data_IF_426977070234
#
_entry.id   IF_426977070234
#
_cell.length_a   1.000
_cell.length_b   1.000
_cell.length_c   1.000
_cell.angle_alpha   90.00
_cell.angle_beta   90.00
_cell.angle_gamma   90.00
#
_symmetry.space_group_name_H-M   'P 1'
#
loop_
_entity.id
_entity.type
_entity.pdbx_description
1 polymer ?
#
# COMPACT_ATOMS: atom_id res chain seq x y z
N UNK A 1 -11.66 -7.46 15.88
CA UNK A 1 -11.97 -7.51 13.89
C UNK A 1 -11.59 -5.95 13.59
N UNK A 2 -12.39 -4.76 14.11
CA UNK A 2 -12.14 -3.42 14.22
C UNK A 2 -10.72 -2.66 14.68
N UNK A 3 -10.39 -3.58 15.82
CA UNK A 3 -8.92 -3.17 16.46
C UNK A 3 -7.66 -3.42 15.29
N UNK A 4 -8.03 -4.47 15.24
CA UNK A 4 -6.79 -5.24 13.93
C UNK A 4 -6.76 -4.07 12.31
N UNK A 5 -7.76 -3.88 12.02
CA UNK A 5 -8.67 -3.14 10.90
C UNK A 5 -8.49 -1.25 10.54
N UNK A 6 -8.50 -1.02 11.69
CA UNK A 6 -8.70 0.31 12.34
C UNK A 6 -9.90 0.79 11.72
N UNK A 7 -10.94 0.35 11.34
CA UNK A 7 -12.10 0.59 10.55
C UNK A 7 -13.33 -0.66 10.54
N UNK A 8 -14.82 -0.78 10.50
CA UNK A 8 -15.87 -1.58 10.77
C UNK A 8 -15.04 -2.70 9.20
N UNK A 9 -15.35 -3.66 9.43
CA UNK A 9 -15.49 -4.88 8.34
C UNK A 9 -16.41 -4.34 6.73
N UNK A 10 -17.32 -3.94 6.79
CA UNK A 10 -18.03 -3.46 6.11
C UNK A 10 -17.41 -2.05 5.74
N UNK A 11 -17.05 -1.06 6.06
CA UNK A 11 -16.31 0.12 5.48
C UNK A 11 -14.94 -0.77 4.66
N UNK A 12 -14.48 -1.18 5.46
CA UNK A 12 -13.14 -1.54 4.58
C UNK A 12 -13.34 -2.35 3.83
N UNK A 13 -14.51 -3.35 3.50
CA UNK A 13 -14.36 -4.17 2.21
C UNK A 13 -14.83 -3.44 1.31
N UNK A 14 -16.08 -2.30 1.30
CA UNK A 14 -16.76 -1.05 0.51
C UNK A 14 -15.09 -0.20 0.22
N UNK A 15 -14.47 -0.17 0.60
CA UNK A 15 -13.17 0.96 0.50
C UNK A 15 -12.12 0.15 -0.33
N UNK A 16 -11.91 -1.12 -0.05
CA UNK A 16 -10.94 -1.84 -0.95
C UNK A 16 -11.61 -2.33 -2.19
N UNK A 17 -12.39 -2.25 -2.30
CA UNK A 17 -13.71 -2.66 -3.97
C UNK A 17 -13.49 -1.12 -4.22
N UNK A 18 -13.75 0.06 -3.82
CA UNK A 18 -13.69 1.33 -4.71
C UNK A 18 -12.49 1.58 -5.17
N UNK A 19 -11.45 1.13 -4.06
CA UNK A 19 -9.94 1.29 -4.88
C UNK A 19 -9.39 0.58 -5.94
N UNK A 20 -10.07 -0.60 -5.61
CA UNK A 20 -9.77 -2.16 -7.21
C UNK A 20 -10.91 -1.16 -8.11
N UNK A 21 -11.89 -0.70 -8.22
CA UNK A 21 -12.50 -0.02 -9.25
C UNK A 21 -11.64 0.60 -9.92
N UNK A 22 -10.87 2.07 -8.94
CA UNK A 22 -10.63 2.73 -9.47
C UNK A 22 -9.28 2.49 -10.17
N UNK A 23 -8.22 1.76 -9.85
CA UNK A 23 -6.86 1.23 -10.12
C UNK A 23 -7.29 0.84 -11.48
N UNK A 24 -8.58 -0.25 -11.68
CA UNK A 24 -8.63 -0.72 -13.10
C UNK A 24 -9.42 0.51 -14.17
N UNK A 25 -10.24 1.08 -13.36
CA UNK A 25 -10.75 2.26 -14.32
C UNK A 25 -9.75 2.82 -14.74
N UNK A 26 -8.61 3.74 -14.15
CA UNK A 26 -7.52 4.09 -14.53
C UNK A 26 -6.39 3.21 -15.27
N UNK A 27 -6.03 2.45 -15.10
CA UNK A 27 -4.56 1.49 -16.19
C UNK A 27 -5.40 0.23 -16.76
N UNK A 28 -6.68 0.62 -17.21
CA UNK A 28 -7.67 -0.53 -18.01
C UNK A 28 -8.47 -0.23 -18.63
N UNK A 29 -8.74 -0.85 -20.49
CA UNK A 29 -10.01 -0.32 -20.77
C UNK A 29 -10.82 -1.45 -20.78
N UNK A 30 -10.91 -1.86 -19.65
CA UNK A 30 -12.08 -3.11 -19.27
C UNK A 30 -13.31 -1.83 -19.17
N UNK A 31 -14.65 -2.65 -19.47
CA UNK A 31 -15.36 -1.84 -19.41
C UNK A 31 -16.43 -2.03 -18.09
N UNK A 32 -17.15 -0.96 -17.86
CA UNK A 32 -17.13 -0.55 -16.27
C UNK A 32 -18.44 -1.17 -15.92
N UNK A 33 -18.89 -1.73 -16.37
CA UNK A 33 -20.26 -3.22 -15.95
C UNK A 33 -19.26 -4.22 -15.80
N UNK A 34 -17.83 -4.90 -16.34
CA UNK A 34 -17.34 -6.17 -16.06
C UNK A 34 -16.72 -6.03 -14.93
N UNK A 35 -16.02 -4.66 -14.81
CA UNK A 35 -14.80 -3.86 -13.51
C UNK A 35 -15.97 -4.28 -12.48
N UNK A 36 -17.21 -3.99 -12.14
CA UNK A 36 -18.56 -4.37 -11.13
C UNK A 36 -18.10 -5.76 -11.26
N UNK A 37 -18.86 -6.21 -11.70
CA UNK A 37 -18.72 -8.03 -11.69
C UNK A 37 -16.90 -8.44 -10.79
N UNK A 38 -15.97 -7.74 -11.42
CA UNK A 38 -14.52 -8.35 -11.34
C UNK A 38 -14.73 -8.07 -9.77
N UNK A 39 -14.88 -6.69 -9.07
CA UNK A 39 -14.69 -6.66 -7.34
C UNK A 39 -15.77 -6.53 -7.08
N UNK A 40 -16.89 -7.38 -7.28
CA UNK A 40 -17.90 -8.43 -6.21
C UNK A 40 -19.32 -7.58 -5.95
N UNK A 41 -19.21 -6.33 -6.92
CA UNK A 41 -20.67 -5.37 -7.05
C UNK A 41 -21.62 -6.85 -7.73
N UNK A 42 -22.92 -6.78 -7.61
CA UNK A 42 -23.90 -7.07 -8.38
C UNK A 42 -24.76 -6.74 -10.00
N UNK A 43 -23.92 -5.40 -9.70
CA UNK A 43 -24.64 -4.53 -11.26
C UNK A 43 -23.66 -3.27 -11.18
N UNK A 44 -23.85 -2.85 -12.03
CA UNK A 44 -22.65 -1.46 -12.69
C UNK A 44 -23.16 -0.22 -11.55
N UNK A 45 -24.85 0.20 -11.77
CA UNK A 45 -25.39 0.76 -11.33
C UNK A 45 -24.91 1.03 -9.34
N UNK A 46 -24.60 -0.56 -8.41
CA UNK A 46 -24.07 -0.77 -7.07
C UNK A 46 -22.38 0.18 -7.17
N UNK A 47 -22.14 -0.04 -8.33
CA UNK A 47 -20.84 0.57 -8.60
C UNK A 47 -20.49 2.24 -8.76
N UNK A 48 -21.33 2.35 -9.23
CA UNK A 48 -21.39 3.43 -9.54
C UNK A 48 -22.08 4.58 -8.15
N UNK A 49 -22.99 3.99 -7.41
CA UNK A 49 -23.45 4.51 -6.55
C UNK A 49 -22.23 4.95 -5.63
N UNK A 50 -21.65 3.59 -4.80
CA UNK A 50 -21.02 3.79 -3.75
C UNK A 50 -19.31 4.43 -4.44
N UNK A 51 -19.21 4.14 -5.97
CA UNK A 51 -17.89 5.09 -6.06
C UNK A 51 -17.88 6.79 -6.05
N UNK A 52 -19.45 6.70 -6.20
CA UNK A 52 -19.48 8.20 -6.06
C UNK A 52 -19.66 9.05 -4.83
N UNK A 53 -20.46 7.86 -4.08
CA UNK A 53 -19.83 8.55 -2.42
C UNK A 53 -18.85 8.70 -2.00
N UNK A 54 -17.36 7.76 -2.60
CA UNK A 54 -16.49 7.45 -1.82
C UNK A 54 -15.55 8.58 -2.96
N UNK A 55 -15.64 9.08 -4.19
CA UNK A 55 -14.55 10.02 -4.59
C UNK A 55 -15.48 11.26 -5.12
N UNK A 56 -16.46 11.07 -5.36
CA UNK A 56 -17.32 12.30 -5.47
C UNK A 56 -17.96 12.78 -7.00
N UNK A 57 -17.44 11.67 -7.73
CA UNK A 57 -17.85 11.89 -9.04
C UNK A 57 -18.11 9.88 -9.84
N UNK A 58 -19.14 10.51 -10.95
CA UNK A 58 -19.01 8.76 -11.13
C UNK A 58 -17.89 7.95 -11.79
N UNK A 59 -17.72 6.69 -12.10
CA UNK A 59 -17.09 5.69 -12.63
C UNK A 59 -16.37 6.13 -14.03
N UNK A 60 -17.33 6.67 -14.33
CA UNK A 60 -17.37 7.26 -15.96
C UNK A 60 -16.37 8.32 -16.24
N UNK A 61 -17.02 9.50 -14.87
CA UNK A 61 -16.28 10.72 -15.33
C UNK A 61 -14.91 10.29 -14.70
N UNK A 62 -14.68 9.29 -13.89
CA UNK A 62 -13.30 9.35 -13.28
C UNK A 62 -11.90 8.66 -14.21
N UNK A 63 -12.62 7.97 -15.39
CA UNK A 63 -11.88 7.07 -16.16
C UNK A 63 -11.67 8.19 -17.08
N UNK A 64 -12.45 9.40 -17.27
CA UNK A 64 -12.53 10.14 -18.29
C UNK A 64 -11.79 11.64 -18.40
N UNK A 65 -11.72 11.50 -17.02
CA UNK A 65 -11.37 12.79 -16.42
C UNK A 65 -9.85 12.91 -16.14
N UNK A 66 -9.19 13.05 -17.89
CA UNK A 66 -8.02 13.01 -17.79
C UNK A 66 -6.74 14.14 -16.96
N UNK A 67 -7.49 15.20 -16.37
CA UNK A 67 -7.16 16.28 -15.72
C UNK A 67 -6.33 15.41 -14.03
N UNK A 68 -6.92 14.24 -13.57
CA UNK A 68 -6.25 13.63 -12.88
C UNK A 68 -4.77 12.93 -13.95
N UNK A 69 -3.91 13.38 -13.46
CA UNK A 69 -2.86 13.14 -14.41
C UNK A 69 -2.33 11.45 -14.15
N UNK A 70 -3.37 10.74 -15.27
CA UNK A 70 -3.26 9.35 -15.53
C UNK A 70 -2.13 9.49 -16.71
N UNK A 71 -0.98 9.27 -16.66
CA UNK A 71 -0.09 8.97 -17.01
C UNK A 71 0.13 10.29 -18.15
N UNK A 72 1.48 11.20 -16.98
CA UNK A 72 2.57 11.63 -17.94
C UNK A 72 2.92 10.25 -18.83
N UNK A 73 3.07 10.02 -19.97
CA UNK A 73 3.92 9.16 -20.96
C UNK A 73 4.95 8.62 -20.04
N UNK A 74 5.34 7.56 -19.55
CA UNK A 74 6.24 7.29 -18.71
C UNK A 74 7.59 7.89 -19.68
N UNK A 75 7.41 9.33 -18.77
CA UNK A 75 8.94 9.96 -18.70
C UNK A 75 9.92 9.20 -18.41
N UNK A 76 10.62 8.40 -19.57
CA UNK A 76 11.95 7.74 -19.61
C UNK A 76 12.48 8.76 -19.37
N UNK A 77 13.20 9.14 -17.94
CA UNK A 77 14.38 9.95 -17.54
C UNK A 77 15.18 9.07 -17.81
N UNK A 78 15.87 9.89 -19.04
CA UNK A 78 17.29 8.54 -19.06
C UNK A 78 18.84 9.12 -18.10
N UNK A 79 18.60 9.46 -17.23
CA UNK A 79 18.80 9.59 -16.11
C UNK A 79 18.83 8.52 -14.97
N UNK A 80 17.45 8.22 -14.53
CA UNK A 80 16.90 7.20 -13.71
C UNK A 80 17.67 5.66 -14.12
N UNK A 81 18.58 5.51 -14.14
CA UNK A 81 19.19 3.71 -14.20
C UNK A 81 18.47 3.09 -12.82
N UNK A 82 17.24 2.75 -13.19
CA UNK A 82 16.59 1.51 -12.09
C UNK A 82 17.16 -0.07 -12.92
N UNK A 83 18.07 -0.37 -12.03
CA UNK A 83 18.49 -1.49 -11.84
C UNK A 83 17.31 -2.94 -11.23
N UNK A 84 16.70 -3.25 -12.47
CA UNK A 84 15.80 -4.54 -12.23
C UNK A 84 16.50 -6.00 -12.30
N UNK A 85 16.07 -6.69 -10.75
CA UNK A 85 15.64 -7.95 -10.95
C UNK A 85 14.93 -9.05 -10.14
N UNK A 86 14.36 -10.38 -11.09
CA UNK A 86 13.52 -10.82 -10.53
C UNK A 86 14.16 -11.98 -9.74
N UNK A 87 13.98 -11.81 -7.96
CA UNK A 87 14.48 -12.58 -7.38
C UNK A 87 13.25 -13.66 -6.20
N UNK A 88 13.61 -14.66 -6.37
CA UNK A 88 13.13 -15.59 -5.22
C UNK A 88 13.56 -14.99 -3.95
N UNK A 89 12.58 -14.80 -2.90
CA UNK A 89 12.73 -14.42 -1.53
C UNK A 89 12.48 -15.50 -1.11
N UNK A 90 12.44 -15.81 0.15
CA UNK A 90 12.06 -16.77 1.40
C UNK A 90 10.78 -16.03 1.86
N UNK A 91 10.34 -16.67 3.09
CA UNK A 91 9.25 -15.93 3.63
C UNK A 91 10.22 -15.25 4.99
N UNK A 92 9.37 -14.37 5.27
CA UNK A 92 10.12 -13.96 6.24
C UNK A 92 9.20 -13.34 7.57
N UNK A 93 9.81 -13.46 8.60
CA UNK A 93 8.68 -12.84 10.28
C UNK A 93 9.16 -11.55 10.12
N UNK A 94 8.16 -10.51 10.14
CA UNK A 94 8.15 -9.21 10.81
C UNK A 94 7.01 -8.42 11.58
N UNK A 95 7.76 -7.87 12.52
CA UNK A 95 7.48 -6.93 13.49
C UNK A 95 6.75 -5.77 12.91
N UNK A 96 5.91 -5.11 12.92
CA UNK A 96 5.13 -3.88 12.27
C UNK A 96 4.31 -3.14 13.51
N UNK A 97 4.65 -1.70 13.46
CA UNK A 97 3.66 -0.70 13.26
C UNK A 97 3.37 -0.02 12.48
N UNK A 98 1.51 -0.03 12.23
CA UNK A 98 0.85 0.75 11.24
C UNK A 98 0.61 1.73 11.59
N UNK A 99 0.92 3.25 10.39
CA UNK A 99 0.92 4.39 10.49
C UNK A 99 -0.43 4.27 9.55
N UNK A 100 -1.85 5.63 9.35
CA UNK A 100 -2.43 6.02 8.73
C UNK A 100 -1.79 7.63 8.64
N UNK A 101 -2.30 7.52 6.98
CA UNK A 101 -2.10 9.39 6.56
C UNK A 101 -0.90 9.64 5.64
N UNK A 102 -0.74 10.72 5.26
CA UNK A 102 0.13 10.97 3.63
C UNK A 102 1.70 10.53 4.38
N UNK A 103 1.89 9.66 3.36
CA UNK A 103 3.19 8.72 3.30
C UNK A 103 4.57 9.42 3.19
N UNK A 104 4.31 10.91 2.97
CA UNK A 104 5.62 11.92 3.70
C UNK A 104 5.56 13.25 4.66
N UNK A 105 4.61 12.80 5.29
CA UNK A 105 3.96 13.36 6.74
C UNK A 105 4.29 12.28 7.73
N UNK A 106 4.34 11.23 7.44
CA UNK A 106 4.50 10.15 8.52
C UNK A 106 5.40 10.06 9.55
N UNK A 107 5.68 9.67 10.89
CA UNK A 107 6.93 9.47 11.81
C UNK A 107 7.47 8.56 11.81
N UNK A 108 8.37 8.21 10.45
CA UNK A 108 8.62 6.72 10.59
C UNK A 108 10.64 6.64 11.20
N UNK A 109 10.79 7.41 11.78
CA UNK A 109 11.80 7.55 12.80
C UNK A 109 11.46 7.28 14.10
N UNK A 110 10.44 8.23 14.78
CA UNK A 110 10.03 8.03 15.97
C UNK A 110 9.57 6.44 15.96
N UNK A 111 8.59 5.87 14.81
CA UNK A 111 8.26 4.60 14.36
C UNK A 111 9.11 3.40 14.83
N UNK A 112 10.32 3.87 14.03
CA UNK A 112 10.84 2.77 14.45
C UNK A 112 12.05 2.74 16.09
N UNK A 113 12.15 3.85 16.29
CA UNK A 113 12.35 3.87 17.08
C UNK A 113 11.43 3.31 18.72
N UNK A 114 9.89 3.31 18.64
CA UNK A 114 9.21 2.14 19.13
C UNK A 114 9.10 0.90 19.05
N UNK A 115 9.83 0.27 17.67
CA UNK A 115 10.13 -0.58 17.47
C UNK A 115 11.23 -1.72 17.95
N UNK A 116 12.39 -0.60 17.88
CA UNK A 116 13.76 -0.75 18.81
C UNK A 116 12.90 -0.86 20.40
N UNK A 117 12.68 -0.14 20.93
CA UNK A 117 12.03 -0.28 22.33
C UNK A 117 11.28 -1.40 22.71
N UNK A 118 10.68 -1.77 21.92
CA UNK A 118 9.72 -2.98 21.91
C UNK A 118 10.85 -4.11 22.05
N UNK A 119 11.83 -4.88 20.68
CA UNK A 119 12.30 -5.40 20.88
C UNK A 119 13.17 -5.71 22.15
N UNK A 120 13.84 -4.68 22.74
CA UNK A 120 14.59 -4.76 24.00
C UNK A 120 13.95 -4.61 25.14
N UNK A 121 12.82 -4.23 25.23
CA UNK A 121 12.03 -4.89 26.12
C UNK A 121 11.77 -6.33 26.29
N UNK A 122 10.86 -6.88 25.42
CA UNK A 122 10.69 -8.12 25.04
C UNK A 122 12.01 -8.99 24.92
N UNK A 123 13.46 -8.21 24.81
CA UNK A 123 14.43 -9.20 25.07
C UNK A 123 14.40 -10.49 23.77
N UNK A 124 13.78 -9.68 22.35
CA UNK A 124 13.49 -10.50 21.55
C UNK A 124 15.75 -10.56 20.79
N UNK A 125 15.14 -11.85 19.86
CA UNK A 125 16.53 -12.50 19.47
C UNK A 125 16.58 -11.36 18.52
N UNK A 126 18.03 -10.76 18.46
CA UNK A 126 18.17 -9.51 16.93
C UNK A 126 19.02 -10.62 15.94
N UNK A 127 18.05 -10.50 14.36
CA UNK A 127 18.61 -11.13 13.44
C UNK A 127 19.69 -10.17 12.74
N UNK A 128 19.51 -10.33 11.56
CA UNK A 128 20.00 -9.64 10.04
C UNK A 128 19.24 -8.00 10.65
N UNK A 129 20.17 -6.70 10.71
CA UNK A 129 18.95 -5.42 11.00
C UNK A 129 18.64 -5.30 9.65
N UNK A 130 17.42 -5.55 9.22
CA UNK A 130 16.64 -5.60 8.23
C UNK A 130 15.29 -4.39 7.84
N UNK A 131 15.33 -2.78 8.52
CA UNK A 131 14.16 -2.19 7.89
C UNK A 131 13.59 -2.56 6.91
N UNK A 132 12.19 -2.46 6.73
CA UNK A 132 11.21 -1.99 5.64
C UNK A 132 10.00 -1.48 5.65
N UNK A 133 9.55 -0.71 4.70
CA UNK A 133 8.00 -0.22 4.82
C UNK A 133 7.26 -1.31 3.86
N UNK A 134 6.16 -1.53 4.22
CA UNK A 134 5.04 -1.99 3.56
C UNK A 134 3.64 -0.53 3.33
N UNK A 135 3.96 -0.15 1.88
CA UNK A 135 2.89 0.68 1.64
C UNK A 135 1.60 -0.21 1.13
N UNK A 136 0.64 0.23 1.36
CA UNK A 136 -0.52 -0.86 1.18
C UNK A 136 -1.49 -0.22 0.23
N UNK A 137 -0.83 1.05 0.02
CA UNK A 137 -2.68 2.08 -0.94
C UNK A 137 -1.44 3.10 -1.98
N UNK A 138 -2.20 2.69 -2.93
CA UNK A 138 -1.47 3.70 -4.03
C UNK A 138 -2.29 4.78 -3.89
N UNK A 139 -1.72 6.09 -3.24
CA UNK A 139 -1.66 7.55 -3.38
C UNK A 139 -1.97 8.41 -4.69
N UNK A 140 -2.59 7.60 -5.69
CA UNK A 140 -3.05 8.20 -6.87
C UNK A 140 -4.43 7.82 -6.82
N UNK A 141 -5.19 6.61 -6.13
CA UNK A 141 -6.59 6.46 -5.71
C UNK A 141 -6.97 6.11 -4.52
N UNK A 142 -6.24 6.48 -3.68
CA UNK A 142 -6.54 6.80 -2.04
C UNK A 142 -6.20 8.00 -1.46
N UNK A 143 -7.04 8.39 -0.76
CA UNK A 143 -7.20 9.64 -0.01
C UNK A 143 -5.83 9.81 0.99
N UNK A 144 -5.21 10.70 0.91
CA UNK A 144 -3.90 11.02 1.71
C UNK A 144 -4.00 10.75 3.26
N UNK A 145 -5.34 10.80 4.15
CA UNK A 145 -5.55 10.40 5.40
C UNK A 145 -6.22 8.86 5.59
N UNK A 146 -6.14 8.18 4.17
CA UNK A 146 -6.54 6.91 4.20
C UNK A 146 -5.59 5.97 4.05
N UNK A 147 -4.19 6.56 3.47
CA UNK A 147 -2.82 5.95 3.09
C UNK A 147 -2.28 5.04 4.40
N UNK A 148 -1.98 4.16 4.48
CA UNK A 148 -1.34 3.46 5.30
C UNK A 148 -0.01 2.34 4.69
N UNK A 149 0.43 2.75 5.74
CA UNK A 149 2.28 2.27 5.66
C UNK A 149 2.32 1.57 6.97
N UNK A 150 3.25 0.13 7.03
CA UNK A 150 3.51 -0.86 7.97
C UNK A 150 4.86 -0.05 8.29
N UNK A 151 5.33 -0.04 9.27
CA UNK A 151 7.09 0.31 9.29
C UNK A 151 7.09 -1.29 10.03
N UNK A 152 8.16 -1.64 9.48
CA UNK A 152 8.40 -3.17 9.49
C UNK A 152 10.20 -3.36 10.19
N UNK A 153 9.99 -4.67 10.93
CA UNK A 153 11.60 -4.96 11.00
C UNK A 153 11.74 -6.52 11.10
N UNK A 154 12.28 -6.96 10.53
CA UNK A 154 12.66 -8.37 9.98
C UNK A 154 13.04 -9.09 11.72
N UNK A 155 12.18 -10.38 11.74
CA UNK A 155 12.55 -10.90 13.17
C UNK A 155 13.51 -12.43 12.88
N UNK A 156 14.17 -12.96 13.13
CA UNK A 156 14.69 -14.40 13.07
C UNK A 156 13.30 -15.15 13.46
N UNK A 157 12.33 -15.09 14.62
CA UNK A 157 11.22 -15.89 15.09
C UNK A 157 10.35 -15.30 15.16
N UNK A 158 9.40 -16.09 15.16
CA UNK A 158 7.64 -15.59 15.38
C UNK A 158 7.54 -14.52 16.86
N UNK A 159 6.73 -13.79 16.80
CA UNK A 159 6.49 -12.75 17.95
C UNK A 159 4.96 -12.56 17.90
N UNK A 160 4.80 -12.71 19.68
CA UNK A 160 3.41 -12.39 20.01
C UNK A 160 3.31 -10.64 19.62
N UNK A 161 2.45 -10.47 19.16
CA UNK A 161 1.66 -8.90 19.26
C UNK A 161 1.78 -8.70 20.59
N UNK A 162 1.96 -7.15 20.69
CA UNK A 162 1.61 -6.64 22.36
C UNK A 162 1.30 -4.66 21.80
N UNK A 163 0.19 -4.42 22.31
CA UNK A 163 0.22 -3.13 22.25
C UNK A 163 -0.15 -2.53 20.70
N UNK A 164 0.88 -1.31 20.03
CA UNK A 164 0.16 -1.01 18.45
C UNK A 164 1.29 -2.12 17.67
N UNK A 165 2.11 -2.91 18.42
CA UNK A 165 3.03 -3.77 17.53
C UNK A 165 2.15 -4.92 17.57
N UNK A 166 2.16 -5.18 15.94
CA UNK A 166 1.65 -6.85 15.20
C UNK A 166 2.87 -7.11 14.76
N UNK A 167 2.32 -8.66 14.27
CA UNK A 167 2.93 -9.36 13.84
C UNK A 167 2.47 -10.10 12.41
N UNK A 168 3.44 -10.48 12.04
CA UNK A 168 2.65 -11.12 10.00
C UNK A 168 4.07 -11.57 9.76
N UNK A 169 4.08 -12.70 9.03
CA UNK A 169 5.07 -13.21 7.95
C UNK A 169 4.32 -13.16 6.38
N UNK A 170 5.53 -12.45 5.72
CA UNK A 170 5.89 -12.10 4.40
C UNK A 170 5.89 -13.17 3.49
N UNK A 171 5.10 -13.63 2.66
CA UNK A 171 5.43 -14.72 2.02
C UNK A 171 6.53 -14.77 1.14
N UNK A 172 6.89 -16.32 1.23
CA UNK A 172 7.92 -16.72 0.38
C UNK A 172 7.33 -16.32 -1.12
N UNK A 173 8.13 -16.39 -2.16
CA UNK A 173 7.46 -15.62 -3.55
C UNK A 173 8.47 -15.17 -4.75
N UNK A 174 8.37 -15.03 -5.69
CA UNK A 174 9.43 -14.05 -6.85
C UNK A 174 8.65 -12.93 -6.41
N UNK A 175 9.58 -11.75 -6.56
CA UNK A 175 9.41 -10.62 -6.40
C UNK A 175 10.71 -9.43 -6.93
N UNK A 176 10.25 -8.84 -8.20
CA UNK A 176 10.67 -8.01 -8.79
C UNK A 176 11.52 -6.68 -7.85
N UNK A 177 12.70 -6.57 -7.84
CA UNK A 177 13.34 -5.76 -7.04
C UNK A 177 13.86 -4.65 -8.03
N UNK A 178 13.53 -3.52 -7.81
CA UNK A 178 14.14 -1.98 -8.45
C UNK A 178 15.46 -1.60 -7.42
N UNK A 179 16.59 -1.33 -8.06
CA UNK A 179 17.24 -0.70 -6.99
C UNK A 179 17.20 0.66 -7.39
N UNK A 180 16.97 1.74 -6.34
CA UNK A 180 16.75 3.26 -6.78
C UNK A 180 18.48 3.59 -5.83
N UNK A 181 18.91 4.42 -6.37
CA UNK A 181 19.85 5.18 -5.86
C UNK A 181 20.07 6.84 -5.74
N UNK A 182 19.37 7.68 -4.67
CA UNK A 182 19.40 8.82 -5.07
C UNK A 182 18.69 9.92 -3.58
N UNK A 183 18.28 11.03 -3.71
CA UNK A 183 17.58 11.35 -2.35
C UNK A 183 16.07 11.06 -2.27
N UNK A 184 15.47 10.76 -1.37
CA UNK A 184 14.02 10.17 -0.97
C UNK A 184 13.19 10.80 -1.43
N UNK A 185 13.09 12.48 -1.78
CA UNK A 185 12.21 13.42 -2.28
C UNK A 185 12.04 12.89 -3.63
N UNK A 186 13.00 12.17 -4.95
CA UNK A 186 12.45 11.75 -6.06
C UNK A 186 12.14 10.85 -5.76
N UNK A 187 11.73 9.33 -4.85
CA UNK A 187 11.27 8.34 -5.06
C UNK A 187 9.75 8.16 -5.88
N UNK A 188 9.40 8.99 -5.52
CA UNK A 188 7.73 9.15 -6.56
C UNK A 188 8.04 9.29 -7.77
N UNK A 189 8.90 9.71 -8.44
CA UNK A 189 9.30 9.28 -9.63
C UNK A 189 9.29 7.91 -10.06
N UNK A 190 10.31 7.33 -9.40
CA UNK A 190 10.35 5.84 -9.41
C UNK A 190 9.10 4.97 -9.84
N UNK A 191 8.13 5.41 -9.30
CA UNK A 191 6.79 4.87 -9.24
C UNK A 191 5.77 5.00 -10.01
N UNK A 192 6.16 6.12 -10.74
CA UNK A 192 5.23 6.55 -12.28
C UNK A 192 5.94 5.96 -12.75
#
# INVERSE_FOLDING_TARGET
MKAFLGEPIGTFIVRTRTEAAARLLRYSDIPIADIAYRIGYSSPSSLSKVFRQFYGISPLEYRNNKNFVIMKPAIIRPDLELKSEIKSIPARNVIYIRLSGDYKLNDYGGTWGRLWQFIKEQKLPMGDFSPLCIYHDDPKVTPAEKLRTDVCMVMPVQVAPKGDVGFKTLPAGRYAIFLYKGPYDNLQAVYD
#
